data_IF_402921401091
#
_entry.id   IF_402921401091
#
_cell.length_a   1.000
_cell.length_b   1.000
_cell.length_c   1.000
_cell.angle_alpha   90.00
_cell.angle_beta   90.00
_cell.angle_gamma   90.00
#
_symmetry.space_group_name_H-M   'P 1'
#
loop_
_entity.id
_entity.type
_entity.pdbx_description
1 polymer ?
#
# COMPACT_ATOMS: atom_id res chain seq x y z
N UNK A 1 -6.54 9.13 5.81
CA UNK A 1 -5.38 8.72 7.15
C UNK A 1 -4.14 8.99 6.93
N UNK A 2 -3.23 9.42 7.66
CA UNK A 2 -2.02 9.92 7.48
C UNK A 2 -0.80 8.49 7.93
N UNK A 3 0.08 8.08 6.21
CA UNK A 3 0.82 7.27 6.82
C UNK A 3 1.77 7.10 8.02
N UNK A 4 2.08 8.75 8.11
CA UNK A 4 3.35 8.86 9.37
C UNK A 4 3.21 8.49 10.57
N UNK A 5 1.67 8.26 11.05
CA UNK A 5 0.77 7.98 12.20
C UNK A 5 0.20 6.69 12.63
N UNK A 6 0.59 5.82 11.31
CA UNK A 6 0.69 4.60 11.02
C UNK A 6 1.44 3.56 12.29
N UNK A 7 1.03 2.25 12.57
CA UNK A 7 2.19 1.28 13.50
C UNK A 7 2.76 0.97 12.00
N UNK A 8 3.64 -0.29 12.75
CA UNK A 8 4.35 -0.83 11.37
C UNK A 8 3.55 -2.15 10.85
N UNK A 9 2.49 -2.76 12.07
CA UNK A 9 1.88 -3.34 11.58
C UNK A 9 0.48 -3.23 11.24
N UNK A 10 -0.19 -2.11 11.42
CA UNK A 10 -0.82 -1.36 10.54
C UNK A 10 -0.56 -0.71 8.41
N UNK A 11 0.83 -0.61 8.63
CA UNK A 11 1.57 -0.27 7.66
C UNK A 11 1.24 -1.66 6.25
N UNK A 12 1.85 -3.00 7.31
CA UNK A 12 1.67 -4.45 6.80
C UNK A 12 0.51 -4.90 6.12
N UNK A 13 -0.94 -4.27 7.44
CA UNK A 13 -1.80 -5.19 7.14
C UNK A 13 -2.85 -3.83 5.84
N UNK A 14 -2.16 -2.82 5.67
CA UNK A 14 -2.50 -2.04 4.19
C UNK A 14 -1.82 -2.28 3.17
N UNK A 15 -0.62 -2.72 3.07
CA UNK A 15 0.04 -3.23 1.91
C UNK A 15 -0.90 -4.95 1.53
N UNK A 16 -0.81 -5.32 2.46
CA UNK A 16 -1.71 -6.68 2.18
C UNK A 16 -3.35 -6.80 1.65
N UNK A 17 -3.78 -5.13 2.39
CA UNK A 17 -5.01 -5.39 1.90
C UNK A 17 -5.41 -4.64 0.42
N UNK A 18 -4.17 -3.62 0.37
CA UNK A 18 -4.06 -3.00 -0.87
C UNK A 18 -3.78 -4.06 -2.54
N UNK A 19 -2.58 -5.09 -2.54
CA UNK A 19 -2.59 -6.45 -2.49
C UNK A 19 -3.75 -6.87 -3.17
N UNK A 20 -4.77 -7.19 -2.06
CA UNK A 20 -5.71 -7.79 -2.26
C UNK A 20 -6.78 -7.60 -3.28
N UNK A 21 -6.66 -6.23 -3.08
CA UNK A 21 -7.65 -5.36 -3.85
C UNK A 21 -7.34 -5.13 -5.47
N UNK A 22 -5.74 -4.91 -5.50
CA UNK A 22 -5.42 -4.61 -6.97
C UNK A 22 -5.41 -5.99 -7.82
N UNK A 23 -5.23 -6.84 -6.93
CA UNK A 23 -5.58 -8.68 -7.60
C UNK A 23 -7.18 -8.57 -8.22
N UNK A 24 -8.43 -8.52 -7.34
CA UNK A 24 -9.26 -8.33 -7.64
C UNK A 24 -9.75 -7.54 -8.57
N UNK A 25 -8.95 -6.33 -9.12
CA UNK A 25 -9.01 -4.98 -10.08
C UNK A 25 -8.53 -5.76 -11.20
N UNK A 26 -7.25 -6.47 -11.05
CA UNK A 26 -6.84 -6.74 -12.37
C UNK A 26 -7.66 -8.43 -13.14
N UNK A 27 -8.07 -9.07 -12.30
CA UNK A 27 -8.71 -9.72 -12.69
C UNK A 27 -10.62 -9.21 -13.33
N UNK A 28 -10.86 -8.10 -13.10
CA UNK A 28 -11.81 -7.43 -13.13
C UNK A 28 -11.47 -6.13 -14.31
N UNK A 29 -10.51 -6.89 -15.06
CA UNK A 29 -9.90 -5.50 -15.86
C UNK A 29 -10.19 -4.00 -15.74
N UNK A 30 -10.06 -3.92 -14.45
CA UNK A 30 -10.34 -2.52 -13.52
C UNK A 30 -9.05 -1.92 -13.46
N UNK A 31 -8.38 -1.53 -15.20
CA UNK A 31 -6.99 -0.88 -14.83
C UNK A 31 -6.36 0.27 -13.67
N UNK A 32 -7.97 0.96 -14.17
CA UNK A 32 -7.48 2.18 -12.97
C UNK A 32 -7.42 1.83 -11.55
N UNK A 33 -8.49 1.47 -11.25
CA UNK A 33 -8.24 0.99 -9.88
C UNK A 33 -7.41 0.09 -9.56
N UNK A 34 -6.69 -0.66 -10.33
CA UNK A 34 -5.57 -1.58 -9.95
C UNK A 34 -4.39 -0.74 -9.83
N UNK A 35 -4.36 0.37 -10.61
CA UNK A 35 -3.27 1.55 -10.94
C UNK A 35 -3.44 2.23 -9.56
N UNK A 36 -4.48 3.04 -8.88
CA UNK A 36 -4.82 3.34 -7.14
C UNK A 36 -3.97 2.50 -6.50
N UNK A 37 -4.08 1.48 -6.57
CA UNK A 37 -4.07 -0.01 -5.23
C UNK A 37 -2.55 0.09 -5.38
N UNK A 38 -1.36 -0.17 -6.53
CA UNK A 38 -0.01 0.06 -7.01
C UNK A 38 0.21 1.33 -6.13
N UNK A 39 0.04 2.62 -6.98
CA UNK A 39 0.15 4.15 -6.22
C UNK A 39 0.35 3.89 -4.45
N UNK A 40 -1.12 3.00 -3.98
CA UNK A 40 -0.89 2.88 -2.37
C UNK A 40 0.27 1.85 -2.02
N UNK A 41 0.43 0.95 -2.37
CA UNK A 41 1.43 0.09 -2.12
C UNK A 41 2.83 1.09 -2.30
N UNK A 42 3.02 1.60 -3.01
CA UNK A 42 4.38 2.42 -3.24
C UNK A 42 4.50 3.43 -2.03
N UNK A 43 3.02 3.88 -1.39
CA UNK A 43 3.34 5.03 -0.62
C UNK A 43 3.53 4.25 0.74
N UNK A 44 3.45 2.92 0.87
CA UNK A 44 3.65 2.67 1.76
C UNK A 44 4.66 2.08 1.88
N UNK A 45 5.02 1.41 1.04
CA UNK A 45 6.86 0.97 0.88
C UNK A 45 7.96 2.38 0.97
N UNK A 46 7.67 3.08 0.76
CA UNK A 46 8.36 4.43 0.59
C UNK A 46 8.54 5.26 2.35
N UNK A 47 6.96 4.96 2.91
CA UNK A 47 7.16 5.31 4.59
C UNK A 47 7.85 3.93 5.50
N UNK A 48 7.55 2.89 4.83
CA UNK A 48 8.45 1.89 5.86
C UNK A 48 10.37 2.35 5.45
N UNK A 49 10.52 2.72 3.95
CA UNK A 49 12.00 3.17 3.62
C UNK A 49 12.36 4.02 4.44
N UNK A 50 11.64 4.89 4.76
CA UNK A 50 11.56 6.24 5.36
C UNK A 50 12.07 6.27 7.11
N UNK A 51 10.87 4.64 7.71
CA UNK A 51 11.38 4.75 9.02
C UNK A 51 12.72 3.74 9.32
N UNK A 52 13.03 2.93 8.09
CA UNK A 52 14.19 2.26 8.25
C UNK A 52 15.66 3.09 8.19
N UNK A 53 15.55 3.98 7.77
CA UNK A 53 16.63 5.06 7.46
C UNK A 53 16.64 5.84 8.77
N UNK A 54 15.38 5.80 9.59
CA UNK A 54 15.73 6.82 10.82
C UNK A 54 15.96 5.85 11.96
N UNK A 55 15.61 4.11 12.13
CA UNK A 55 16.92 3.55 12.49
C UNK A 55 17.71 3.27 12.77
#
# INVERSE_FOLDING_TARGET
MILHKCTETELDDRARRAEHHMNIALESRRWNLAQRYREEMRAVAAECARRDKKA
#
